data_IF_376883405384
#
_entry.id   IF_376883405384
#
_cell.length_a   1.000
_cell.length_b   1.000
_cell.length_c   1.000
_cell.angle_alpha   90.00
_cell.angle_beta   90.00
_cell.angle_gamma   90.00
#
_symmetry.space_group_name_H-M   'P 1'
#
loop_
_entity.id
_entity.type
_entity.pdbx_description
1 polymer ?
#
# COMPACT_ATOMS: atom_id res chain seq x y z
N UNK A 1 -4.55 41.84 27.63
CA UNK A 1 -6.06 40.88 27.72
C UNK A 1 -6.10 40.25 26.47
N UNK A 2 -5.91 38.73 26.28
CA UNK A 2 -5.93 37.85 25.65
C UNK A 2 -7.51 37.80 25.00
N UNK A 3 -7.56 38.08 23.72
CA UNK A 3 -9.22 37.94 22.96
C UNK A 3 -9.32 36.82 23.23
N UNK A 4 -10.81 36.40 23.60
CA UNK A 4 -11.50 34.82 23.63
C UNK A 4 -11.20 34.33 22.08
N UNK A 5 -11.56 34.94 21.00
CA UNK A 5 -11.15 34.91 19.17
C UNK A 5 -10.21 33.85 18.70
N UNK A 6 -8.75 34.14 19.17
CA UNK A 6 -7.94 33.54 18.85
C UNK A 6 -7.30 32.19 19.65
N UNK A 7 -8.29 32.48 20.78
CA UNK A 7 -7.86 30.80 21.23
C UNK A 7 -8.88 30.03 20.96
N UNK A 8 -10.08 30.42 20.58
CA UNK A 8 -11.35 29.15 20.18
C UNK A 8 -10.31 28.86 18.47
N UNK A 9 -9.86 29.67 18.24
CA UNK A 9 -9.49 29.13 16.63
C UNK A 9 -8.77 28.24 17.24
N UNK A 10 -7.36 28.58 18.11
CA UNK A 10 -6.23 27.33 18.56
C UNK A 10 -6.92 26.26 18.42
N UNK A 11 -7.61 25.89 19.49
CA UNK A 11 -8.19 24.91 19.97
C UNK A 11 -8.71 24.28 18.96
N UNK A 12 -9.67 25.15 18.12
CA UNK A 12 -9.80 24.02 17.36
C UNK A 12 -9.22 23.56 16.03
N UNK A 13 -8.41 23.98 15.89
CA UNK A 13 -7.09 23.86 15.06
C UNK A 13 -6.40 22.70 15.33
N UNK A 14 -5.94 22.38 16.91
CA UNK A 14 -5.64 21.36 17.59
C UNK A 14 -6.47 20.24 18.01
N UNK A 15 -8.06 20.43 17.98
CA UNK A 15 -8.43 19.13 17.94
C UNK A 15 -8.69 18.31 16.55
N UNK A 16 -8.96 19.25 15.32
CA UNK A 16 -8.59 18.55 13.93
C UNK A 16 -7.71 17.78 14.19
N UNK A 17 -6.16 17.85 14.03
CA UNK A 17 -5.24 17.01 14.17
C UNK A 17 -4.73 15.74 14.92
N UNK A 18 -5.78 16.01 16.06
CA UNK A 18 -4.94 15.19 17.13
C UNK A 18 -6.48 13.51 16.64
N UNK A 19 -7.12 13.84 15.92
CA UNK A 19 -8.04 12.61 15.49
C UNK A 19 -7.23 11.47 14.62
N UNK A 20 -7.09 10.70 15.56
CA UNK A 20 -6.64 9.37 14.77
C UNK A 20 -7.65 8.75 14.10
N UNK A 21 -7.92 8.41 12.87
CA UNK A 21 -8.53 7.48 12.12
C UNK A 21 -8.50 6.27 12.84
N UNK A 22 -9.34 5.37 13.13
CA UNK A 22 -9.94 3.64 13.11
C UNK A 22 -9.53 3.30 12.29
N UNK A 23 -8.32 2.38 11.57
CA UNK A 23 -8.09 1.62 10.97
C UNK A 23 -8.97 0.70 10.57
N UNK A 24 -9.74 0.69 9.46
CA UNK A 24 -10.54 -0.62 8.94
C UNK A 24 -9.79 -2.21 8.90
N UNK A 25 -9.96 -2.98 10.10
CA UNK A 25 -8.94 -4.18 10.33
C UNK A 25 -9.52 -5.20 8.76
N UNK A 26 -8.16 -5.05 8.12
CA UNK A 26 -8.42 -5.92 6.42
C UNK A 26 -8.03 -6.97 7.18
N UNK A 27 -8.88 -8.18 6.90
CA UNK A 27 -9.15 -9.41 6.95
C UNK A 27 -8.59 -10.13 6.15
N UNK A 28 -7.25 -10.04 6.31
CA UNK A 28 -5.85 -10.30 4.88
C UNK A 28 -6.33 -11.98 4.64
N UNK A 29 -7.07 -12.54 4.59
CA UNK A 29 -6.77 -13.55 3.61
C UNK A 29 -6.53 -13.52 2.41
N UNK A 30 -5.26 -14.27 1.93
CA UNK A 30 -5.05 -14.34 0.57
C UNK A 30 -5.82 -14.22 -0.67
N UNK A 31 -6.85 -13.22 -0.57
CA UNK A 31 -7.71 -13.16 -1.88
C UNK A 31 -6.76 -13.16 -3.30
N UNK A 32 -7.10 -13.94 -4.33
CA UNK A 32 -6.36 -13.84 -5.57
C UNK A 32 -6.15 -12.68 -6.14
N UNK A 33 -5.32 -11.45 -6.54
CA UNK A 33 -5.55 -11.05 -6.95
C UNK A 33 -5.41 -10.54 -8.25
N UNK A 34 -6.42 -10.15 -8.99
CA UNK A 34 -7.11 -10.01 -10.53
C UNK A 34 -5.95 -9.24 -11.33
N UNK A 35 -4.70 -9.52 -11.99
CA UNK A 35 -4.13 -8.48 -12.19
C UNK A 35 -4.25 -8.35 -13.62
N UNK A 36 -4.39 -6.79 -14.23
CA UNK A 36 -4.37 -6.55 -15.70
C UNK A 36 -3.25 -7.20 -16.33
N UNK A 37 -3.36 -6.98 -17.72
CA UNK A 37 -2.57 -7.66 -18.48
C UNK A 37 -1.15 -6.61 -18.58
N UNK A 38 -1.40 -5.06 -18.29
CA UNK A 38 -0.14 -4.69 -18.17
C UNK A 38 0.60 -4.77 -17.03
N UNK A 39 0.33 -5.06 -15.63
CA UNK A 39 1.09 -5.28 -14.81
C UNK A 39 0.88 -6.71 -14.38
N UNK A 40 0.71 -7.49 -15.16
CA UNK A 40 1.50 -8.92 -15.37
C UNK A 40 2.25 -8.86 -15.98
N UNK A 41 2.42 -8.22 -17.01
CA UNK A 41 3.71 -7.97 -18.19
C UNK A 41 4.69 -7.50 -17.20
N UNK A 42 4.51 -6.36 -16.83
CA UNK A 42 5.46 -5.73 -16.09
C UNK A 42 6.13 -6.22 -14.78
N UNK A 43 5.67 -7.30 -14.46
CA UNK A 43 6.12 -8.76 -13.50
C UNK A 43 6.58 -9.58 -14.28
N UNK A 44 6.07 -10.16 -15.28
CA UNK A 44 7.23 -11.02 -16.20
C UNK A 44 8.31 -10.48 -16.51
N UNK A 45 8.61 -8.98 -16.47
CA UNK A 45 9.75 -8.29 -16.79
C UNK A 45 10.91 -8.15 -15.96
N UNK A 46 9.82 -7.96 -14.98
CA UNK A 46 10.89 -7.03 -13.36
C UNK A 46 11.47 -8.38 -12.56
N UNK A 47 10.82 -9.55 -12.60
CA UNK A 47 11.23 -10.41 -11.91
C UNK A 47 12.31 -10.89 -11.80
N UNK A 48 12.99 -11.35 -13.78
CA UNK A 48 13.70 -11.71 -13.65
C UNK A 48 14.96 -10.74 -13.58
N UNK A 49 14.72 -9.52 -13.77
CA UNK A 49 15.72 -8.58 -13.20
C UNK A 49 16.13 -8.48 -11.85
N UNK A 50 15.20 -8.84 -11.13
CA UNK A 50 15.06 -9.00 -9.42
C UNK A 50 16.30 -10.00 -9.57
N UNK A 51 16.28 -11.09 -9.49
CA UNK A 51 16.94 -12.29 -9.42
C UNK A 51 18.12 -12.51 -10.27
N UNK A 52 18.16 -11.29 -10.81
CA UNK A 52 19.59 -11.64 -11.90
C UNK A 52 20.74 -10.63 -10.96
N UNK A 53 20.14 -9.58 -10.56
CA UNK A 53 20.97 -8.78 -9.80
C UNK A 53 20.66 -9.31 -8.06
N UNK A 54 19.76 -9.87 -7.46
CA UNK A 54 19.93 -10.13 -5.79
C UNK A 54 19.79 -11.93 -5.85
N UNK A 55 19.76 -12.41 -6.31
CA UNK A 55 19.38 -13.72 -6.62
C UNK A 55 18.16 -14.49 -5.32
N UNK A 56 17.97 -15.79 -5.27
CA UNK A 56 16.87 -16.36 -4.36
C UNK A 56 16.67 -15.44 -3.32
N UNK A 57 17.60 -15.16 -2.88
CA UNK A 57 17.20 -14.63 -1.07
C UNK A 57 16.82 -13.13 -1.03
N UNK A 58 17.15 -12.15 -2.42
CA UNK A 58 16.06 -11.32 -2.65
C UNK A 58 14.68 -10.88 -2.93
N UNK A 59 14.81 -12.12 -3.71
CA UNK A 59 13.21 -12.82 -4.33
C UNK A 59 12.30 -13.47 -3.46
N UNK A 60 13.19 -13.80 -2.34
CA UNK A 60 12.39 -14.34 -1.04
C UNK A 60 11.69 -12.77 -0.44
N UNK A 61 12.99 -11.84 -0.29
CA UNK A 61 12.37 -10.36 0.12
C UNK A 61 11.28 -9.56 -0.63
N UNK A 62 10.56 -10.28 -1.95
CA UNK A 62 9.89 -9.57 -2.18
C UNK A 62 8.81 -9.54 -2.50
N UNK A 63 8.22 -8.56 -1.18
CA UNK A 63 6.63 -8.57 -0.38
C UNK A 63 5.53 -9.05 -1.65
N UNK A 64 5.95 -7.93 -2.83
CA UNK A 64 5.02 -8.07 -4.18
C UNK A 64 4.64 -9.13 -4.95
N UNK A 65 4.50 -10.32 -4.40
CA UNK A 65 4.23 -11.76 -5.63
C UNK A 65 2.54 -11.57 -4.68
N UNK A 66 2.06 -11.22 -5.08
CA UNK A 66 0.60 -11.00 -4.94
C UNK A 66 -0.09 -12.69 -5.27
N UNK A 67 -0.99 -13.47 -4.26
CA UNK A 67 -1.11 -14.50 -5.40
C UNK A 67 -2.09 -14.68 -6.50
N UNK A 68 -1.80 -14.92 -7.75
CA UNK A 68 -2.83 -14.22 -8.86
C UNK A 68 -3.79 -15.22 -8.91
N UNK A 69 -5.09 -15.01 -9.40
CA UNK A 69 -5.91 -15.31 -10.07
C UNK A 69 -5.42 -15.58 -11.41
N UNK A 70 -6.19 -16.75 -11.93
CA UNK A 70 -6.17 -16.56 -14.03
C UNK A 70 -5.84 -15.29 -14.45
N UNK A 71 -4.30 -14.76 -15.05
CA UNK A 71 -3.86 -13.84 -15.87
C UNK A 71 -4.76 -14.09 -17.64
N UNK A 72 -5.85 -13.99 -17.68
CA UNK A 72 -6.41 -14.21 -19.08
C UNK A 72 -5.85 -12.76 -20.00
N UNK A 73 -4.35 -13.08 -20.49
CA UNK A 73 -3.73 -11.84 -21.16
C UNK A 73 -3.31 -13.22 -22.69
N UNK A 74 -4.34 -12.32 -23.68
CA UNK A 74 -4.09 -13.23 -25.14
C UNK A 74 -2.53 -12.34 -25.63
#
# INVERSE_FOLDING_TARGET
MLRPLPLLILAALLAGCASEPEAEEVVREPALVQLSCYQANWQAETVPVIYKRGGEAVLDKYEFMPNLGPVGCR
#
